data_IF_251221484620
#
_entry.id   IF_251221484620
#
_cell.length_a   1.000
_cell.length_b   1.000
_cell.length_c   1.000
_cell.angle_alpha   90.00
_cell.angle_beta   90.00
_cell.angle_gamma   90.00
#
_symmetry.space_group_name_H-M   'P 1'
#
loop_
_entity.id
_entity.type
_entity.pdbx_description
1 polymer ?
#
# COMPACT_ATOMS: atom_id res chain seq x y z
N UNK A 1 -29.17 -2.61 -2.42
CA UNK A 1 -28.08 -1.31 -3.04
C UNK A 1 -26.42 -1.74 -2.60
N UNK A 2 -25.73 -2.03 -3.76
CA UNK A 2 -24.99 -1.89 -3.63
C UNK A 2 -23.46 -0.60 -3.92
N UNK A 3 -22.46 -0.31 -3.29
CA UNK A 3 -21.69 0.36 -3.62
C UNK A 3 -19.87 -0.39 -3.52
N UNK A 4 -19.46 -0.33 -4.59
CA UNK A 4 -18.13 -0.43 -4.72
C UNK A 4 -17.16 0.33 -4.73
N UNK A 5 -16.35 0.58 -4.08
CA UNK A 5 -15.18 1.23 -4.88
C UNK A 5 -14.19 0.71 -5.94
N UNK A 6 -14.64 1.41 -7.52
CA UNK A 6 -13.44 0.44 -8.44
C UNK A 6 -11.84 0.65 -8.55
N UNK A 7 -11.82 2.13 -8.65
CA UNK A 7 -10.90 2.35 -8.54
C UNK A 7 -10.51 4.06 -8.52
N UNK A 8 -9.18 4.50 -7.59
CA UNK A 8 -9.01 5.72 -7.74
C UNK A 8 -7.85 6.16 -8.24
N UNK A 9 -7.35 7.13 -8.37
CA UNK A 9 -5.78 7.81 -8.82
C UNK A 9 -4.76 7.21 -7.56
N UNK A 10 -3.76 7.00 -8.02
CA UNK A 10 -3.16 7.63 -6.81
C UNK A 10 -1.85 8.11 -7.42
N UNK A 11 -1.70 9.96 -7.20
CA UNK A 11 -0.42 10.45 -7.71
C UNK A 11 0.93 10.13 -7.24
N UNK A 12 1.99 10.24 -8.36
CA UNK A 12 2.90 9.50 -8.11
C UNK A 12 4.01 10.68 -8.74
N UNK A 13 5.46 10.51 -8.01
CA UNK A 13 6.60 10.88 -9.18
C UNK A 13 7.12 10.03 -9.97
N UNK A 14 7.40 8.77 -10.02
CA UNK A 14 7.49 7.83 -11.23
C UNK A 14 6.34 6.85 -11.13
N UNK A 15 5.34 6.41 -11.80
CA UNK A 15 3.81 6.03 -11.68
C UNK A 15 4.29 4.41 -11.78
N UNK A 16 5.39 3.91 -12.77
CA UNK A 16 5.92 2.87 -12.74
C UNK A 16 6.34 1.97 -11.47
N UNK A 17 7.46 2.94 -11.39
CA UNK A 17 8.30 2.65 -9.89
C UNK A 17 7.31 2.94 -9.01
N UNK A 18 6.37 3.63 -8.38
CA UNK A 18 4.89 3.53 -7.46
C UNK A 18 4.06 2.39 -7.11
N UNK A 19 4.20 2.12 -9.07
CA UNK A 19 3.14 0.85 -8.49
C UNK A 19 3.79 -0.46 -8.46
N UNK A 20 4.86 -0.72 -8.65
CA UNK A 20 5.81 -1.82 -8.85
C UNK A 20 5.97 -1.93 -7.15
N UNK A 21 6.14 -0.63 -6.40
CA UNK A 21 6.35 -0.58 -5.03
C UNK A 21 5.44 -1.17 -4.15
N UNK A 22 4.26 -1.07 -4.67
CA UNK A 22 2.54 -1.51 -3.84
C UNK A 22 2.43 -2.76 -4.03
N UNK A 23 2.72 -3.15 -5.45
CA UNK A 23 2.73 -4.82 -6.37
C UNK A 23 3.18 -5.68 -5.41
N UNK A 24 4.78 -5.41 -5.43
CA UNK A 24 5.65 -6.05 -4.71
C UNK A 24 5.36 -6.40 -3.23
N UNK A 25 4.76 -5.33 -2.67
CA UNK A 25 4.21 -6.21 -1.04
C UNK A 25 3.09 -6.50 -1.12
N UNK A 26 2.17 -6.68 -2.25
CA UNK A 26 1.07 -7.20 -1.92
C UNK A 26 1.05 -8.98 -2.95
N UNK A 27 2.26 -8.88 -3.36
CA UNK A 27 2.40 -10.21 -4.30
C UNK A 27 1.41 -9.99 -5.50
N UNK A 28 1.50 -8.94 -6.29
CA UNK A 28 0.70 -8.48 -7.39
C UNK A 28 1.31 -8.38 -8.60
N UNK A 29 0.79 -8.45 -9.81
CA UNK A 29 1.63 -8.03 -11.17
C UNK A 29 1.36 -6.81 -11.60
N UNK A 30 2.03 -5.56 -11.63
CA UNK A 30 1.58 -4.58 -12.56
C UNK A 30 0.63 -4.62 -13.71
N UNK A 31 -0.58 -4.35 -13.58
CA UNK A 31 -1.18 -4.21 -14.93
C UNK A 31 -0.47 -3.61 -16.41
N UNK A 32 -1.10 -3.45 -17.49
CA UNK A 32 -0.70 -2.90 -18.73
C UNK A 32 -1.28 -1.30 -18.64
N UNK A 33 -0.07 -0.71 -19.42
CA UNK A 33 -0.52 0.49 -19.19
C UNK A 33 -1.75 0.80 -19.77
N UNK A 34 -2.62 1.60 -19.39
CA UNK A 34 -4.16 1.99 -19.53
C UNK A 34 -4.30 3.27 -19.85
N UNK A 35 -4.22 4.18 -20.70
CA UNK A 35 -3.58 5.90 -20.80
C UNK A 35 -3.11 6.55 -20.15
N UNK A 36 -3.23 7.38 -19.42
CA UNK A 36 -1.57 7.96 -18.82
C UNK A 36 -1.55 6.90 -17.23
N UNK A 37 -2.14 5.90 -17.03
CA UNK A 37 -2.29 4.83 -15.67
C UNK A 37 -1.46 3.84 -16.04
N UNK A 38 -0.60 3.55 -14.64
CA UNK A 38 0.15 2.54 -14.56
C UNK A 38 -0.83 1.64 -13.68
N UNK A 39 -1.68 0.13 -13.74
CA UNK A 39 -3.09 0.26 -13.06
C UNK A 39 -2.04 -1.30 -11.56
N UNK A 40 -2.36 -0.95 -11.01
CA UNK A 40 -2.34 -2.55 -9.78
C UNK A 40 -4.20 -2.62 -9.59
N UNK A 41 -4.16 -4.13 -10.05
CA UNK A 41 -5.59 -4.19 -9.44
C UNK A 41 -5.29 -5.33 -8.36
N UNK A 42 -5.72 -4.65 -7.33
CA UNK A 42 -5.73 -4.95 -5.90
C UNK A 42 -6.65 -6.86 -5.48
N UNK A 43 -8.11 -6.21 -6.35
CA UNK A 43 -8.95 -7.68 -6.00
C UNK A 43 -9.79 -7.19 -7.07
N UNK A 44 -10.92 -8.21 -7.82
CA UNK A 44 -11.92 -8.18 -8.72
C UNK A 44 -12.43 -6.41 -8.66
N UNK A 45 -12.56 -6.09 -7.47
CA UNK A 45 -13.80 -5.03 -6.81
C UNK A 45 -12.59 -3.46 -7.64
N UNK A 46 -11.58 -3.32 -7.45
CA UNK A 46 -10.58 -2.43 -6.76
C UNK A 46 -9.06 -2.04 -7.52
N UNK A 47 -8.70 -1.33 -8.49
CA UNK A 47 -8.19 -0.87 -8.87
C UNK A 47 -7.12 0.56 -8.76
N UNK A 48 -5.81 0.29 -7.97
CA UNK A 48 -5.19 1.94 -7.73
C UNK A 48 -4.32 1.90 -9.29
N UNK A 49 -5.02 2.97 -10.14
CA UNK A 49 -4.25 3.73 -11.38
C UNK A 49 -3.64 4.79 -10.50
N UNK A 50 -1.58 4.47 -10.64
CA UNK A 50 -0.97 5.38 -10.44
C UNK A 50 -0.59 6.07 -12.03
N UNK A 51 -0.66 7.84 -11.35
CA UNK A 51 -0.39 8.68 -12.56
C UNK A 51 0.43 9.57 -11.79
N UNK A 52 1.18 10.05 -13.29
CA UNK A 52 2.75 10.97 -12.52
C UNK A 52 2.25 12.02 -13.42
N UNK A 53 1.47 12.67 -14.06
CA UNK A 53 1.33 14.18 -14.75
C UNK A 53 1.44 14.88 -13.71
N UNK A 54 0.96 15.18 -12.48
CA UNK A 54 0.58 16.20 -11.06
C UNK A 54 1.87 15.92 -10.24
N UNK A 55 2.81 15.34 -10.50
CA UNK A 55 3.63 14.91 -9.08
C UNK A 55 2.59 14.23 -8.18
N UNK A 56 3.56 14.17 -7.01
CA UNK A 56 2.80 13.45 -5.74
C UNK A 56 2.51 14.02 -4.92
N UNK A 57 1.07 13.88 -4.66
CA UNK A 57 0.67 14.67 -2.82
C UNK A 57 0.65 13.19 -2.00
N UNK A 58 1.19 13.14 -0.68
CA UNK A 58 1.14 12.08 -0.33
C UNK A 58 -0.28 11.62 0.51
N UNK A 59 -0.60 10.51 0.25
CA UNK A 59 -1.79 9.92 0.83
C UNK A 59 -1.54 8.63 1.89
N UNK A 60 -2.54 8.75 2.41
CA UNK A 60 -3.08 6.88 3.20
C UNK A 60 -3.71 5.86 2.63
N UNK A 61 -3.29 4.95 2.80
CA UNK A 61 -3.94 3.81 1.89
C UNK A 61 -4.21 2.72 3.12
N UNK A 62 -5.19 2.03 3.34
CA UNK A 62 -5.03 0.89 4.26
C UNK A 62 -5.85 0.14 3.70
N UNK A 63 -5.49 -1.04 4.12
CA UNK A 63 -5.64 -2.41 3.51
C UNK A 63 -6.15 -3.43 4.36
N UNK A 64 -7.16 -4.33 4.83
CA UNK A 64 -7.40 -5.23 5.38
C UNK A 64 -6.91 -6.71 4.50
N UNK A 65 -5.81 -7.08 5.07
CA UNK A 65 -4.80 -8.49 4.73
C UNK A 65 -5.27 -9.83 5.40
N UNK A 66 -4.92 -10.62 5.34
CA UNK A 66 -4.93 -12.35 5.55
C UNK A 66 -3.66 -12.13 6.08
N UNK A 67 -3.09 -13.34 6.91
CA UNK A 67 -2.36 -13.27 8.13
C UNK A 67 -1.58 -13.77 6.78
N UNK A 68 -1.09 -14.71 5.83
CA UNK A 68 -0.35 -14.78 4.78
C UNK A 68 0.23 -13.84 4.12
N UNK A 69 -0.44 -12.57 3.64
CA UNK A 69 -0.24 -11.62 2.68
C UNK A 69 0.33 -10.32 4.21
N UNK A 70 -0.06 -10.51 5.22
CA UNK A 70 0.72 -9.98 6.24
C UNK A 70 2.26 -10.16 6.40
N UNK A 71 2.41 -11.72 6.36
CA UNK A 71 3.96 -11.86 6.77
C UNK A 71 4.94 -11.58 5.58
N UNK A 72 4.20 -12.09 4.41
CA UNK A 72 4.79 -11.27 3.08
C UNK A 72 5.20 -10.08 3.26
N UNK A 73 4.58 -9.24 3.39
CA UNK A 73 4.41 -7.46 4.14
C UNK A 73 6.15 -7.49 4.39
N UNK A 74 5.72 -8.25 6.09
CA UNK A 74 6.50 -8.09 7.07
C UNK A 74 7.92 -8.44 6.97
N UNK A 75 8.34 -9.29 6.13
CA UNK A 75 8.81 -10.12 5.59
C UNK A 75 10.00 -9.45 4.58
N UNK A 76 9.42 -8.81 3.47
CA UNK A 76 9.50 -7.69 2.72
C UNK A 76 10.48 -6.42 3.42
N UNK A 77 9.83 -6.14 3.97
CA UNK A 77 9.85 -4.42 4.81
C UNK A 77 11.05 -4.59 6.17
N UNK A 78 11.39 -5.45 6.23
CA UNK A 78 12.54 -6.31 7.99
C UNK A 78 13.78 -6.52 6.84
N UNK A 79 13.66 -6.91 5.67
CA UNK A 79 14.62 -8.08 4.22
C UNK A 79 14.75 -6.17 3.53
N UNK A 80 14.76 -5.13 3.69
CA UNK A 80 15.13 -4.23 2.99
C UNK A 80 15.27 -2.82 3.93
N UNK A 81 16.14 -2.39 3.82
CA UNK A 81 16.82 -1.77 5.07
C UNK A 81 16.35 -0.19 4.45
N UNK A 82 16.16 0.29 3.44
CA UNK A 82 15.31 1.61 2.60
C UNK A 82 14.10 1.86 2.64
N UNK A 83 13.41 0.88 3.34
CA UNK A 83 12.03 0.41 3.25
C UNK A 83 11.69 1.03 4.56
N UNK A 84 10.71 2.53 5.13
CA UNK A 84 10.55 2.80 5.94
C UNK A 84 9.15 1.74 6.53
N UNK A 85 9.31 1.60 7.85
CA UNK A 85 7.73 1.07 8.14
C UNK A 85 7.94 1.05 9.66
N UNK A 86 6.88 0.90 10.22
CA UNK A 86 6.62 1.13 11.93
C UNK A 86 5.14 0.79 12.26
N UNK A 87 5.04 0.96 13.77
CA UNK A 87 3.54 0.16 14.40
C UNK A 87 2.56 1.62 14.42
N UNK A 88 3.12 2.88 13.89
CA UNK A 88 2.05 3.79 13.38
C UNK A 88 3.00 5.32 12.74
N UNK A 89 1.77 6.10 11.79
CA UNK A 89 2.97 7.14 11.14
C UNK A 89 3.47 8.83 11.77
N UNK A 90 2.57 8.22 13.64
CA UNK A 90 3.43 9.05 14.11
C UNK A 90 4.39 8.99 15.25
N UNK A 91 4.78 7.63 14.78
CA UNK A 91 5.97 7.12 15.75
C UNK A 91 7.34 7.11 15.01
N UNK A 92 8.00 7.58 13.99
CA UNK A 92 8.69 7.65 13.94
C UNK A 92 9.21 6.96 12.97
N UNK A 93 8.65 6.29 12.23
CA UNK A 93 9.04 4.41 11.41
C UNK A 93 9.80 3.85 12.05
N UNK A 94 9.31 2.82 13.33
CA UNK A 94 10.05 2.45 14.42
C UNK A 94 10.60 1.18 13.71
N UNK A 95 10.13 0.64 12.99
CA UNK A 95 10.17 -0.99 12.36
C UNK A 95 9.71 -2.07 13.53
N UNK A 96 8.32 -1.60 13.79
CA UNK A 96 7.61 -2.37 15.06
C UNK A 96 5.89 -2.43 14.23
N UNK A 97 5.41 -3.31 14.75
CA UNK A 97 4.10 -3.86 14.35
C UNK A 97 2.98 -3.31 15.31
N UNK A 98 2.08 -3.18 15.15
CA UNK A 98 1.27 -2.53 16.25
C UNK A 98 0.17 -4.31 16.28
N UNK A 99 -1.22 -4.15 17.22
CA UNK A 99 -2.13 -5.08 17.52
C UNK A 99 -3.54 -4.82 17.38
N UNK A 100 -3.47 -3.38 16.92
CA UNK A 100 -5.30 -2.57 16.91
C UNK A 100 -5.50 -3.77 16.50
N UNK A 101 -7.22 -3.60 16.89
CA UNK A 101 -8.26 -4.49 16.82
C UNK A 101 -8.00 -6.37 16.92
N UNK A 102 -7.00 -6.38 18.07
CA UNK A 102 -7.02 -7.81 18.43
C UNK A 102 -5.78 -8.38 17.27
N UNK A 103 -5.48 -7.58 15.88
CA UNK A 103 -4.74 -8.36 14.92
C UNK A 103 -3.56 -8.12 14.72
N UNK A 104 -2.97 -7.82 13.84
CA UNK A 104 -1.93 -7.32 13.53
C UNK A 104 -1.69 -5.99 12.16
N UNK A 105 -0.40 -4.91 12.74
CA UNK A 105 -0.74 -4.26 11.77
C UNK A 105 0.87 -3.16 11.64
N UNK A 106 1.27 -2.51 10.37
CA UNK A 106 2.41 -2.12 9.67
C UNK A 106 1.87 -0.77 9.02
N UNK A 107 2.37 0.31 9.14
CA UNK A 107 2.74 0.98 8.08
C UNK A 107 3.64 1.20 7.24
N UNK A 108 3.79 1.40 6.68
CA UNK A 108 4.94 1.54 5.24
C UNK A 108 4.96 2.44 4.26
N UNK A 109 6.20 3.48 4.44
CA UNK A 109 5.89 4.72 3.56
C UNK A 109 6.70 4.12 2.16
N UNK A 110 6.05 4.52 1.15
CA UNK A 110 6.77 4.70 0.29
C UNK A 110 7.60 5.79 -0.20
N UNK A 111 8.53 5.57 -1.12
CA UNK A 111 9.45 6.94 -1.77
C UNK A 111 8.59 8.45 -2.07
N UNK A 112 7.07 8.34 -2.27
CA UNK A 112 6.23 9.64 -2.85
C UNK A 112 6.02 9.72 -1.63
N UNK A 113 6.14 9.47 -0.13
CA UNK A 113 5.54 9.86 1.39
C UNK A 113 3.93 8.74 1.42
N UNK A 114 4.09 8.63 0.69
CA UNK A 114 2.76 7.26 0.97
C UNK A 114 2.49 6.73 2.16
N UNK A 115 1.43 6.89 2.70
CA UNK A 115 1.45 5.45 4.08
C UNK A 115 0.67 5.13 3.70
N UNK A 116 1.07 3.32 3.50
CA UNK A 116 0.11 2.27 3.41
C UNK A 116 0.28 1.16 4.89
N UNK A 117 -1.27 1.10 4.52
CA UNK A 117 -1.13 0.55 6.19
C UNK A 117 -2.04 -0.58 5.98
N UNK A 118 -1.42 -2.02 6.26
CA UNK A 118 -1.75 -3.37 6.28
C UNK A 118 -1.97 -4.00 7.31
N UNK A 119 -3.24 -4.45 7.69
CA UNK A 119 -3.96 -4.85 8.92
C UNK A 119 -4.48 -5.81 9.07
N UNK A 120 -4.74 -6.91 9.42
CA UNK A 120 -5.04 -8.01 9.89
C UNK A 120 -6.45 -8.05 10.43
N UNK A 121 -7.06 -7.44 11.55
CA UNK A 121 -8.20 -7.28 12.10
C UNK A 121 -8.81 -5.28 11.67
N UNK A 122 -9.98 -4.94 11.76
CA UNK A 122 -10.30 -3.83 11.81
C UNK A 122 -10.56 -3.89 13.35
N UNK A 123 -10.03 -2.40 13.44
CA UNK A 123 -9.84 -1.79 14.95
C UNK A 123 -11.24 -1.32 15.07
N UNK A 124 -12.32 -1.43 16.12
CA UNK A 124 -12.91 -0.18 16.45
C UNK A 124 -12.87 0.91 16.69
#
# INVERSE_FOLDING_TARGET
MSIVLNHLIVPATDKTAAAEFLARLLGLAVGDRTGPFVPVRVNDDLTLDYDDRNGATPGHYAFLVDDHTFDTILEIVRATSDIPYGSGRVLGWDREINHLGGGRGVYVRDPDGHSYEFFTAVAD
#
